data_IF_144536883562
#
_entry.id   IF_144536883562
#
_cell.length_a   1.000
_cell.length_b   1.000
_cell.length_c   1.000
_cell.angle_alpha   90.00
_cell.angle_beta   90.00
_cell.angle_gamma   90.00
#
_symmetry.space_group_name_H-M   'P 1'
#
loop_
_entity.id
_entity.type
_entity.pdbx_description
1 polymer ?
#
# COMPACT_ATOMS: atom_id res chain seq x y z
N UNK A 1 8.19 -1.64 -21.06
CA UNK A 1 8.03 -0.66 -20.52
C UNK A 1 7.62 -0.27 -19.20
N UNK A 2 6.06 -0.87 -18.51
CA UNK A 2 6.03 -0.60 -17.55
C UNK A 2 6.46 -1.31 -16.26
N UNK A 3 7.28 -2.53 -16.52
CA UNK A 3 8.31 -2.97 -15.50
C UNK A 3 9.64 -2.68 -15.45
N UNK A 4 9.68 -1.63 -16.23
CA UNK A 4 11.56 -1.04 -15.99
C UNK A 4 10.94 0.33 -15.21
N UNK A 5 9.58 1.23 -15.39
CA UNK A 5 9.42 2.00 -14.65
C UNK A 5 9.01 1.66 -13.58
N UNK A 6 8.01 0.98 -13.26
CA UNK A 6 8.09 -0.24 -11.91
C UNK A 6 8.79 -0.51 -11.37
N UNK A 7 10.10 -1.10 -11.92
CA UNK A 7 11.21 -1.59 -10.83
C UNK A 7 11.93 -0.39 -10.27
N UNK A 8 12.11 0.99 -11.48
CA UNK A 8 12.81 1.84 -11.20
C UNK A 8 12.14 2.98 -9.97
N UNK A 9 10.91 2.75 -10.21
CA UNK A 9 9.99 3.59 -8.95
C UNK A 9 10.01 2.88 -7.78
N UNK A 10 10.25 1.46 -7.52
CA UNK A 10 11.06 0.79 -6.03
C UNK A 10 11.89 0.46 -5.93
N UNK A 11 12.68 0.80 -6.77
CA UNK A 11 13.86 1.41 -5.80
C UNK A 11 14.39 2.85 -4.97
N UNK A 12 13.72 3.89 -6.48
CA UNK A 12 13.30 5.05 -5.87
C UNK A 12 12.84 5.33 -4.38
N UNK A 13 11.88 4.44 -3.99
CA UNK A 13 10.93 4.58 -3.29
C UNK A 13 11.72 3.60 -2.10
N UNK A 14 12.16 3.00 -2.02
CA UNK A 14 12.70 1.78 -1.35
C UNK A 14 13.30 2.18 0.03
N UNK A 15 14.33 2.96 0.10
CA UNK A 15 14.54 4.26 1.57
C UNK A 15 13.07 4.56 2.48
N UNK A 16 12.24 4.65 1.31
CA UNK A 16 11.25 5.26 2.42
C UNK A 16 10.22 4.02 2.82
N UNK A 17 10.40 3.18 2.27
CA UNK A 17 9.52 2.10 2.55
C UNK A 17 10.23 1.04 3.44
N UNK A 18 11.95 1.20 3.53
CA UNK A 18 12.12 0.23 4.47
C UNK A 18 12.13 1.41 5.63
N UNK A 19 12.17 3.03 5.90
CA UNK A 19 12.20 3.79 7.09
C UNK A 19 10.86 3.72 7.71
N UNK A 20 9.74 3.99 6.93
CA UNK A 20 8.45 3.55 7.31
C UNK A 20 8.42 1.93 7.86
N UNK A 21 8.42 1.00 7.49
CA UNK A 21 8.32 -0.16 7.61
C UNK A 21 9.15 -0.18 9.00
N UNK A 22 10.28 0.10 9.05
CA UNK A 22 11.03 0.07 10.71
C UNK A 22 10.53 0.85 11.64
N UNK A 23 10.26 2.71 11.19
CA UNK A 23 9.41 2.78 12.22
C UNK A 23 7.72 2.41 12.93
N UNK A 24 7.01 1.92 11.48
CA UNK A 24 6.42 1.35 12.42
C UNK A 24 6.51 0.01 13.37
N UNK A 25 7.08 -0.65 12.86
CA UNK A 25 8.35 -1.86 13.73
C UNK A 25 8.28 -1.46 15.28
N UNK A 26 8.74 -0.51 15.21
CA UNK A 26 9.09 -0.08 16.77
C UNK A 26 7.75 0.82 17.22
N UNK A 27 7.16 1.32 16.79
CA UNK A 27 5.81 2.41 17.53
C UNK A 27 4.54 0.97 18.06
N UNK A 28 4.22 0.01 16.82
CA UNK A 28 3.39 -0.87 17.28
C UNK A 28 3.53 -2.18 17.22
N UNK A 29 2.82 -2.97 17.73
CA UNK A 29 2.81 -4.47 17.89
C UNK A 29 2.29 -4.65 17.28
N UNK A 30 2.37 -5.53 15.96
CA UNK A 30 1.80 -6.24 14.81
C UNK A 30 2.07 -6.62 12.99
N UNK A 31 1.74 -7.31 12.24
CA UNK A 31 1.72 -7.83 11.10
C UNK A 31 2.18 -6.44 10.98
N UNK A 32 3.47 -6.38 9.43
CA UNK A 32 3.95 -4.90 8.98
C UNK A 32 2.96 -3.99 7.69
N UNK A 33 1.90 -5.48 7.17
CA UNK A 33 1.32 -5.01 6.15
C UNK A 33 -0.34 -5.50 6.37
N UNK A 34 -1.21 -4.98 5.76
CA UNK A 34 -2.50 -5.70 5.61
C UNK A 34 -2.72 -5.24 3.96
N UNK A 35 -4.11 -5.77 3.46
CA UNK A 35 -4.57 -6.11 2.25
C UNK A 35 -5.71 -5.56 2.55
N UNK A 36 -6.56 -4.15 1.26
CA UNK A 36 -7.46 -4.01 1.32
C UNK A 36 -8.09 -4.60 0.30
N UNK A 37 -9.35 -5.01 0.10
CA UNK A 37 -9.83 -5.90 -1.28
C UNK A 37 -10.35 -4.40 -2.08
N UNK A 38 -9.82 -4.07 -3.35
CA UNK A 38 -10.31 -3.14 -3.66
C UNK A 38 -10.66 -3.86 -5.21
N UNK A 39 -11.40 -3.47 -6.16
CA UNK A 39 -11.82 -3.42 -7.45
C UNK A 39 -11.00 -2.77 -8.58
N UNK A 40 -10.68 -3.64 -9.96
CA UNK A 40 -9.85 -2.55 -11.01
C UNK A 40 -11.12 -2.92 -11.84
N UNK A 41 -10.01 -1.17 -12.40
CA UNK A 41 -11.28 -1.34 -13.85
C UNK A 41 -11.93 -2.02 -14.92
N UNK A 42 -11.38 -3.22 -14.71
CA UNK A 42 -11.94 -4.59 -15.38
C UNK A 42 -12.76 -5.15 -14.82
N UNK A 43 -13.45 -4.62 -13.89
CA UNK A 43 -14.76 -5.16 -12.90
C UNK A 43 -13.29 -6.60 -11.48
N UNK A 44 -12.03 -6.85 -12.16
CA UNK A 44 -12.09 -8.10 -10.81
C UNK A 44 -11.06 -7.26 -9.72
N UNK A 45 -11.24 -8.49 -8.58
CA UNK A 45 -11.33 -7.87 -7.43
C UNK A 45 -9.87 -8.11 -7.18
N UNK A 46 -8.93 -7.29 -6.49
CA UNK A 46 -7.64 -7.61 -6.00
C UNK A 46 -7.08 -7.20 -4.54
N UNK A 47 -6.22 -7.99 -4.36
CA UNK A 47 -5.54 -7.28 -2.56
C UNK A 47 -4.76 -6.39 -2.36
N UNK A 48 -5.27 -4.94 -2.73
CA UNK A 48 -4.00 -4.07 -2.86
C UNK A 48 -3.42 -4.51 -1.30
N UNK A 49 -1.98 -4.25 -1.23
CA UNK A 49 -0.96 -4.45 -0.48
C UNK A 49 -1.07 -3.03 0.47
N UNK A 50 -0.66 -2.76 1.22
CA UNK A 50 -0.85 -1.24 2.36
C UNK A 50 0.10 -1.82 3.82
N UNK A 51 0.45 -0.75 4.15
CA UNK A 51 1.01 -0.96 5.60
C UNK A 51 0.48 -0.82 6.23
N UNK A 52 0.44 -2.04 7.57
CA UNK A 52 -0.60 -1.83 9.06
C UNK A 52 0.01 -0.42 9.47
N UNK A 53 -1.36 0.32 9.90
CA UNK A 53 -1.32 1.23 10.81
C UNK A 53 -1.52 1.69 11.70
N UNK A 54 -2.53 0.41 11.98
CA UNK A 54 -3.60 0.34 13.52
C UNK A 54 -2.52 -0.42 14.32
N UNK A 55 -3.02 0.41 15.53
CA UNK A 55 -2.68 0.04 16.92
C UNK A 55 -4.22 0.18 18.04
N UNK A 56 -4.71 -1.16 17.83
CA UNK A 56 -6.26 -1.56 18.58
C UNK A 56 -6.87 -1.29 17.49
N UNK A 57 -8.02 -0.34 17.72
CA UNK A 57 -9.17 0.53 16.90
C UNK A 57 -8.26 1.65 16.01
N UNK A 58 -7.60 2.25 15.99
CA UNK A 58 -7.00 3.62 16.20
C UNK A 58 -5.78 3.37 15.31
N UNK A 59 -5.48 4.09 13.96
CA UNK A 59 -4.44 4.54 13.80
C UNK A 59 -3.25 5.04 14.87
N UNK A 60 -2.10 4.18 15.16
CA UNK A 60 -0.88 4.67 15.68
C UNK A 60 -0.13 6.31 15.38
N UNK A 61 0.63 6.98 16.12
CA UNK A 61 0.84 8.25 15.72
C UNK A 61 1.60 8.10 14.80
N UNK A 62 2.53 7.12 14.23
CA UNK A 62 3.28 6.77 12.92
C UNK A 62 1.95 6.12 11.84
N UNK A 63 1.39 5.49 12.09
CA UNK A 63 0.39 5.02 11.42
C UNK A 63 -0.51 6.45 10.66
N UNK A 64 -1.14 6.97 11.56
CA UNK A 64 -1.41 8.26 11.30
C UNK A 64 -1.05 9.35 10.26
N UNK A 65 0.23 9.69 10.67
CA UNK A 65 1.48 9.74 9.46
C UNK A 65 1.28 9.54 8.44
N UNK A 66 1.79 8.16 8.34
CA UNK A 66 1.45 7.35 6.75
C UNK A 66 -0.12 7.69 6.26
N UNK A 67 -1.17 7.06 6.95
CA UNK A 67 -2.09 7.37 5.79
C UNK A 67 -2.45 8.88 5.29
N UNK A 68 -1.89 10.00 6.12
CA UNK A 68 -1.92 11.83 5.58
C UNK A 68 -1.43 12.19 4.93
N UNK A 69 0.10 11.03 4.70
CA UNK A 69 1.06 11.07 3.64
C UNK A 69 0.77 10.20 2.13
N UNK A 70 0.11 9.23 2.78
CA UNK A 70 -0.21 8.48 1.45
C UNK A 70 0.92 7.07 1.22
N UNK A 71 2.39 7.30 2.43
CA UNK A 71 3.21 6.22 2.56
C UNK A 71 2.68 5.00 2.71
N UNK A 72 1.31 4.72 3.73
CA UNK A 72 0.81 3.60 3.78
C UNK A 72 0.55 2.94 2.83
N UNK A 73 0.58 3.28 1.15
CA UNK A 73 -0.34 2.58 -0.11
C UNK A 73 1.23 2.71 -0.70
N UNK A 74 2.36 3.05 -0.45
CA UNK A 74 3.30 2.62 -1.26
C UNK A 74 4.03 1.22 -1.43
N UNK A 75 3.27 0.40 -0.47
CA UNK A 75 3.59 -1.57 -0.85
C UNK A 75 2.76 -1.70 -2.23
N UNK A 76 1.79 -1.04 -2.30
CA UNK A 76 0.71 -1.23 -4.01
C UNK A 76 1.91 -1.06 -4.96
N UNK A 77 2.69 -0.46 -5.16
CA UNK A 77 3.74 -0.62 -6.01
C UNK A 77 4.33 -2.01 -6.34
N UNK A 78 3.97 -2.97 -5.40
CA UNK A 78 4.21 -4.57 -5.62
C UNK A 78 3.25 -4.91 -6.61
N UNK A 79 1.50 -4.58 -6.24
CA UNK A 79 0.58 -4.94 -6.90
C UNK A 79 0.64 -4.62 -8.51
N UNK A 80 1.28 -3.04 -8.75
CA UNK A 80 1.30 -2.31 -9.82
C UNK A 80 2.62 -3.81 -10.79
N UNK A 81 3.81 -3.93 -10.27
CA UNK A 81 4.47 -4.89 -10.44
C UNK A 81 4.41 -6.60 -10.82
N UNK A 82 2.94 -6.83 -10.42
CA UNK A 82 2.24 -8.29 -9.99
C UNK A 82 1.72 -7.67 -11.46
N UNK A 83 0.94 -6.78 -11.99
CA UNK A 83 0.06 -6.47 -13.10
C UNK A 83 -1.48 -6.55 -12.50
N UNK A 84 -1.47 -6.56 -11.07
CA UNK A 84 -2.87 -6.29 -10.65
C UNK A 84 -3.37 -4.88 -10.29
N UNK A 85 -2.51 -4.15 -10.43
CA UNK A 85 -2.68 -2.45 -10.61
C UNK A 85 -1.88 -1.97 -11.46
N UNK A 86 -2.93 -0.99 -12.34
CA UNK A 86 -2.51 0.11 -12.55
C UNK A 86 -1.71 1.63 -11.98
N UNK A 87 -0.61 2.21 -12.37
CA UNK A 87 -0.52 3.11 -11.97
C UNK A 87 -1.02 4.83 -11.69
N UNK A 88 -1.11 4.54 -13.48
CA UNK A 88 -2.20 5.87 -13.68
C UNK A 88 -3.52 5.83 -14.03
N UNK A 89 -4.14 4.56 -13.92
CA UNK A 89 -5.66 3.91 -13.63
C UNK A 89 -6.08 3.49 -11.82
N UNK A 90 -5.64 4.60 -11.19
CA UNK A 90 -6.04 4.08 -9.81
C UNK A 90 -7.51 4.35 -9.00
N UNK A 91 -8.62 4.48 -10.33
CA UNK A 91 -10.07 4.49 -10.03
C UNK A 91 -10.25 3.00 -9.84
N UNK A 92 -9.76 2.36 -8.61
CA UNK A 92 -9.99 1.12 -8.19
C UNK A 92 -11.14 1.81 -6.36
N UNK A 93 -12.60 1.00 -6.47
CA UNK A 93 -13.07 1.41 -5.40
C UNK A 93 -12.97 0.17 -4.61
N UNK A 94 -13.98 0.21 -3.55
CA UNK A 94 -14.00 -1.15 -2.40
C UNK A 94 -15.14 -1.34 -3.24
N UNK A 95 -15.38 -2.51 -3.05
CA UNK A 95 -16.45 -3.85 -3.15
C UNK A 95 -17.06 -3.15 -2.84
N UNK A 96 -18.37 -2.95 -3.65
CA UNK A 96 -19.77 -3.03 -3.15
C UNK A 96 -20.48 -3.83 -2.05
N UNK A 97 -19.98 -3.62 -0.62
CA UNK A 97 -20.74 -4.71 0.14
C UNK A 97 -22.69 -4.47 -0.06
N UNK A 98 -22.38 -5.57 -0.73
CA UNK A 98 -24.44 -5.47 -0.42
C UNK A 98 -24.96 -6.50 0.13
#
# INVERSE_FOLDING_TARGET
MDVVFGTGLLLFTLPVTVSAAVALKLSQKGPLFDHEDRVALNGQSFKALRFHCQDGDHPSAVGSIMIKTRIDEIPQVLNVIRGEMSFFTQNSTRPFMA
#
